data_IF_218895207418
#
_entry.id   IF_218895207418
#
_cell.length_a   1.000
_cell.length_b   1.000
_cell.length_c   1.000
_cell.angle_alpha   90.00
_cell.angle_beta   90.00
_cell.angle_gamma   90.00
#
_symmetry.space_group_name_H-M   'P 1'
#
loop_
_entity.id
_entity.type
_entity.pdbx_description
1 polymer ?
#
# COMPACT_ATOMS: atom_id res chain seq x y z
N UNK A 1 9.89 13.67 7.72
CA UNK A 1 9.63 13.12 5.80
C UNK A 1 8.55 14.33 5.95
N UNK A 2 8.49 15.33 5.15
CA UNK A 2 7.32 16.75 4.87
C UNK A 2 6.24 15.96 4.73
N UNK A 3 5.11 16.24 5.26
CA UNK A 3 3.88 15.79 5.06
C UNK A 3 3.08 15.58 3.78
N UNK A 4 3.10 16.73 3.07
CA UNK A 4 3.21 17.55 1.50
C UNK A 4 3.51 16.15 0.73
N UNK A 5 5.30 15.60 1.13
CA UNK A 5 5.54 14.85 0.39
C UNK A 5 5.01 13.08 0.53
N UNK A 6 4.96 12.77 1.80
CA UNK A 6 3.95 11.40 2.03
C UNK A 6 2.63 11.61 1.02
N UNK A 7 1.79 12.70 0.89
CA UNK A 7 0.23 12.46 0.14
C UNK A 7 0.60 12.43 -1.30
N UNK A 8 1.49 12.90 -1.91
CA UNK A 8 1.77 12.69 -3.23
C UNK A 8 2.60 11.64 -3.73
N UNK A 9 3.13 11.27 -3.05
CA UNK A 9 3.48 9.84 -2.82
C UNK A 9 2.14 8.63 -3.12
N UNK A 10 1.69 8.91 -1.75
CA UNK A 10 0.22 7.83 -1.85
C UNK A 10 -0.13 8.06 -2.69
N UNK A 11 -0.89 9.36 -3.38
CA UNK A 11 -1.31 9.58 -4.63
C UNK A 11 -0.42 8.86 -5.73
N UNK A 12 0.67 8.71 -6.03
CA UNK A 12 1.11 8.61 -7.20
C UNK A 12 0.98 7.13 -6.83
N UNK A 13 0.43 6.02 -5.76
CA UNK A 13 0.36 4.98 -5.32
C UNK A 13 -0.44 4.50 -6.79
N UNK A 14 -1.25 4.89 -7.21
CA UNK A 14 -2.83 5.36 -7.57
C UNK A 14 -2.25 4.30 -9.21
N UNK A 15 -1.69 5.63 -10.31
CA UNK A 15 -0.94 5.50 -11.74
C UNK A 15 0.21 3.92 -11.35
N UNK A 16 0.64 4.18 -10.12
CA UNK A 16 1.48 3.06 -10.04
C UNK A 16 0.85 1.81 -10.36
N UNK A 17 0.23 1.39 -9.69
CA UNK A 17 -1.21 0.17 -9.58
C UNK A 17 -1.44 -0.29 -10.52
N UNK A 18 -2.46 0.93 -11.47
CA UNK A 18 -3.08 0.63 -12.78
C UNK A 18 -1.96 0.41 -13.69
N UNK A 19 -0.45 1.19 -13.81
CA UNK A 19 0.72 0.75 -14.91
C UNK A 19 1.20 -0.82 -14.23
N UNK A 20 1.30 -1.25 -13.25
CA UNK A 20 1.63 -2.68 -12.78
C UNK A 20 1.17 -3.32 -13.52
N UNK A 21 -0.50 -3.39 -13.03
CA UNK A 21 -1.33 -4.20 -13.66
C UNK A 21 -1.79 -4.38 -14.91
N UNK A 22 -1.26 -3.20 -15.93
CA UNK A 22 -1.67 -3.34 -17.06
C UNK A 22 0.04 -4.06 -17.61
N UNK A 23 1.30 -4.09 -17.19
CA UNK A 23 2.01 -5.08 -17.59
C UNK A 23 2.39 -5.92 -17.06
N UNK A 24 1.68 -6.55 -15.85
CA UNK A 24 1.40 -8.05 -14.93
C UNK A 24 0.42 -9.07 -15.14
N UNK A 25 -0.56 -8.42 -16.17
CA UNK A 25 -1.86 -8.86 -15.92
C UNK A 25 -2.00 -10.99 -16.21
N UNK A 26 -1.07 -10.98 -16.62
CA UNK A 26 -1.39 -12.47 -16.97
C UNK A 26 -0.26 -13.02 -15.35
N UNK A 27 0.96 -12.81 -15.07
CA UNK A 27 1.19 -13.12 -13.88
C UNK A 27 0.03 -12.68 -12.29
N UNK A 28 -0.76 -11.65 -12.18
CA UNK A 28 -1.70 -11.45 -11.81
C UNK A 28 -2.96 -12.25 -11.31
N UNK A 29 -3.10 -13.18 -12.83
CA UNK A 29 -4.14 -14.11 -12.65
C UNK A 29 -4.01 -15.25 -11.88
N UNK A 30 -2.45 -15.81 -11.22
CA UNK A 30 -2.39 -16.36 -10.78
C UNK A 30 -1.89 -15.87 -9.19
N UNK A 31 -1.52 -14.80 -8.91
CA UNK A 31 -1.13 -14.05 -8.11
C UNK A 31 -2.55 -12.98 -7.51
N UNK A 32 -3.25 -13.67 -8.04
CA UNK A 32 -4.43 -12.32 -7.51
C UNK A 32 -4.71 -12.70 -6.09
N UNK A 33 -4.89 -13.91 -5.31
CA UNK A 33 -5.11 -14.24 -4.16
C UNK A 33 -4.33 -14.07 -3.19
N UNK A 34 -3.21 -13.67 -3.78
CA UNK A 34 -1.78 -13.33 -2.69
C UNK A 34 -1.81 -11.42 -2.43
N UNK A 35 -2.41 -10.95 -3.54
CA UNK A 35 -2.24 -9.39 -3.74
C UNK A 35 -3.63 -9.39 -2.51
N UNK A 36 -4.81 -10.42 -2.38
CA UNK A 36 -5.63 -9.96 -1.39
C UNK A 36 -4.87 -9.77 -0.37
N UNK A 37 -4.26 -10.49 0.46
CA UNK A 37 -4.11 -11.29 1.45
C UNK A 37 -2.82 -9.95 1.43
N UNK A 38 -2.38 -9.56 1.23
CA UNK A 38 -1.45 -8.25 1.37
C UNK A 38 -2.10 -7.14 1.35
N UNK A 39 -3.18 -7.11 0.71
CA UNK A 39 -4.12 -5.84 1.26
C UNK A 39 -4.78 -5.70 2.24
N UNK A 40 -5.60 -7.03 2.77
CA UNK A 40 -5.85 -6.90 4.39
C UNK A 40 -4.87 -7.17 4.75
N UNK A 41 -4.00 -7.75 4.91
CA UNK A 41 -2.97 -7.34 6.14
C UNK A 41 -2.06 -6.41 6.03
N UNK A 42 -1.73 -5.61 4.78
CA UNK A 42 -1.44 -4.29 5.35
C UNK A 42 -2.29 -3.47 5.79
N UNK A 43 -3.80 -3.03 5.84
CA UNK A 43 -4.57 -2.17 6.48
C UNK A 43 -4.87 -2.95 7.79
N UNK A 44 -4.58 -4.11 8.24
CA UNK A 44 -4.83 -4.39 9.63
C UNK A 44 -3.62 -4.06 10.43
N UNK A 45 -2.10 -3.98 9.47
CA UNK A 45 -1.34 -3.32 10.22
C UNK A 45 -1.23 -1.90 10.49
N UNK A 46 -1.62 -1.42 9.10
CA UNK A 46 -1.46 0.15 9.24
C UNK A 46 -2.57 0.53 10.34
N UNK A 47 -3.50 -0.24 10.55
CA UNK A 47 -4.88 0.23 11.73
C UNK A 47 -3.82 -0.21 13.27
N UNK A 48 -3.05 -1.14 13.61
CA UNK A 48 -2.71 -1.18 14.34
C UNK A 48 -1.20 -0.27 14.83
N UNK A 49 -0.30 -0.32 13.87
CA UNK A 49 0.47 0.97 14.17
C UNK A 49 -0.18 2.05 14.62
N UNK A 50 -1.79 2.61 14.29
CA UNK A 50 -1.96 3.63 14.83
C UNK A 50 -2.14 4.00 15.68
N UNK A 51 -1.83 2.80 16.64
CA UNK A 51 -2.22 2.53 18.17
C UNK A 51 -1.07 2.34 19.05
N UNK A 52 -0.20 2.40 18.62
CA UNK A 52 1.29 1.80 18.64
C UNK A 52 1.93 3.19 19.44
N UNK A 53 2.86 2.95 20.67
CA UNK A 53 3.73 3.99 21.57
C UNK A 53 4.86 4.30 20.74
N UNK A 54 5.20 4.52 19.25
CA UNK A 54 6.46 4.59 18.52
C UNK A 54 6.57 5.83 17.96
N UNK A 55 7.66 6.41 17.77
CA UNK A 55 8.53 7.69 17.14
C UNK A 55 7.24 8.38 16.39
N UNK A 56 7.31 9.16 16.53
CA UNK A 56 5.91 9.86 15.25
C UNK A 56 6.77 9.63 14.14
N UNK A 57 7.89 9.90 13.29
CA UNK A 57 8.45 9.96 12.80
C UNK A 57 8.53 8.05 11.69
N UNK A 58 8.64 7.43 12.68
CA UNK A 58 8.65 6.31 12.42
C UNK A 58 7.25 5.58 12.35
N UNK A 59 6.25 6.17 13.29
CA UNK A 59 5.06 5.78 13.27
C UNK A 59 4.40 6.25 11.50
N UNK A 60 4.49 7.15 11.03
CA UNK A 60 4.14 8.02 10.00
C UNK A 60 4.10 7.48 8.79
N UNK A 61 5.83 7.30 8.74
CA UNK A 61 6.43 6.36 7.80
C UNK A 61 6.22 4.90 7.37
N UNK A 62 6.25 4.34 8.51
CA UNK A 62 5.52 3.03 7.91
C UNK A 62 4.20 2.90 7.75
N UNK A 63 3.14 3.94 8.48
CA UNK A 63 1.69 3.45 8.48
C UNK A 63 1.57 4.16 6.36
N UNK A 64 2.32 5.17 6.14
CA UNK A 64 2.18 5.72 5.12
C UNK A 64 2.68 4.38 3.86
N UNK A 65 3.65 3.47 4.10
CA UNK A 65 4.08 2.47 3.25
C UNK A 65 3.15 1.47 3.37
N UNK A 66 2.79 1.05 4.44
CA UNK A 66 1.90 -0.03 4.20
C UNK A 66 0.20 0.79 3.61
N UNK A 67 -0.37 1.99 4.05
CA UNK A 67 -1.46 2.22 2.80
C UNK A 67 -0.97 2.00 1.32
N UNK A 68 0.29 2.90 1.03
CA UNK A 68 1.06 2.84 -0.31
C UNK A 68 0.76 1.22 -0.94
N UNK A 69 1.32 0.42 -0.41
CA UNK A 69 1.42 -0.86 -0.75
C UNK A 69 -0.32 -1.68 -0.37
N UNK A 70 -0.96 -1.20 0.08
CA UNK A 70 -2.21 -1.30 0.31
C UNK A 70 -3.25 -0.99 -1.32
N UNK A 71 -2.97 0.27 -1.59
CA UNK A 71 -3.65 0.90 -2.47
C UNK A 71 -3.29 0.20 -3.48
N UNK A 72 -1.56 -0.02 -4.40
CA UNK A 72 -1.13 -0.66 -5.13
C UNK A 72 -1.50 -2.48 -5.09
N UNK A 73 -1.75 -2.86 -3.99
CA UNK A 73 -2.59 -4.50 -3.84
C UNK A 73 -3.61 -4.34 -4.14
N UNK A 74 -4.49 -3.61 -3.84
CA UNK A 74 -5.98 -3.16 -4.19
C UNK A 74 -6.01 -3.01 -5.65
N UNK A 75 -5.67 -2.79 -6.41
CA UNK A 75 -5.52 -2.12 -7.71
C UNK A 75 -5.08 -3.68 -8.63
N UNK A 76 -4.06 -4.21 -7.85
CA UNK A 76 -3.89 -5.50 -8.75
C UNK A 76 -4.50 -6.20 -8.76
N UNK A 77 -5.25 -6.96 -7.56
CA UNK A 77 -6.26 -7.62 -7.06
C UNK A 77 -7.47 -7.20 -7.98
N UNK A 78 -8.34 -6.61 -8.15
CA UNK A 78 -9.30 -6.10 -8.65
C UNK A 78 -9.09 -6.31 -9.91
#
# INVERSE_FOLDING_TARGET
>A
MNEILSFVILALAVPAGYILRHYTKEELKSGRKYFLVIWITCLALAFIFLFMPLEDAIRKTTIFSLLFISVVSYISWK
#
